data_IF_232182420372
#
_entry.id   IF_232182420372
#
_cell.length_a   1.000
_cell.length_b   1.000
_cell.length_c   1.000
_cell.angle_alpha   90.00
_cell.angle_beta   90.00
_cell.angle_gamma   90.00
#
_symmetry.space_group_name_H-M   'P 1'
#
loop_
_entity.id
_entity.type
_entity.pdbx_description
1 polymer ?
#
# COMPACT_ATOMS: atom_id res chain seq x y z
N UNK A 1 -24.77 -14.75 -0.14
CA UNK A 1 -25.27 -13.50 0.44
C UNK A 1 -25.83 -12.55 -1.02
N UNK A 2 -26.82 -12.30 -1.23
CA UNK A 2 -27.77 -11.40 -2.29
C UNK A 2 -27.46 -10.19 -2.21
N UNK A 3 -27.26 -9.28 -1.74
CA UNK A 3 -27.77 -8.00 -1.54
C UNK A 3 -25.87 -7.37 -1.81
N UNK A 4 -25.94 -5.76 -2.36
CA UNK A 4 -24.35 -5.22 -2.39
C UNK A 4 -24.15 -4.55 -0.85
N UNK A 5 -24.18 -5.30 0.02
CA UNK A 5 -24.35 -5.64 1.54
C UNK A 5 -22.48 -5.70 1.72
N UNK A 6 -21.63 -4.28 2.62
CA UNK A 6 -20.39 -4.36 2.84
C UNK A 6 -20.48 -5.57 3.93
N UNK A 7 -19.38 -6.72 3.99
CA UNK A 7 -19.34 -7.09 5.84
C UNK A 7 -18.22 -6.86 6.29
N UNK A 8 -18.51 -5.89 7.13
CA UNK A 8 -17.64 -5.58 8.23
C UNK A 8 -17.13 -6.49 9.30
N UNK A 9 -16.08 -6.70 9.55
CA UNK A 9 -16.00 -7.63 11.00
C UNK A 9 -14.86 -6.81 11.55
N UNK A 10 -14.99 -6.61 12.96
CA UNK A 10 -14.79 -5.27 13.89
C UNK A 10 -14.23 -6.55 14.84
N UNK A 11 -13.10 -6.28 15.86
CA UNK A 11 -12.40 -6.56 17.24
C UNK A 11 -13.55 -6.24 17.96
N UNK A 12 -13.37 -7.18 18.91
CA UNK A 12 -14.07 -7.34 20.33
C UNK A 12 -13.48 -6.57 21.15
N UNK A 13 -13.97 -4.96 21.41
CA UNK A 13 -13.09 -4.26 22.12
C UNK A 13 -14.15 -4.11 23.95
N UNK A 14 -15.02 -4.20 23.45
CA UNK A 14 -15.85 -3.28 24.50
C UNK A 14 -17.52 -4.82 24.49
N UNK A 15 -17.57 -5.26 25.45
CA UNK A 15 -18.71 -6.19 25.79
C UNK A 15 -20.11 -5.03 26.01
N UNK A 16 -19.84 -4.25 25.96
CA UNK A 16 -21.37 -3.67 26.19
C UNK A 16 -22.20 -2.81 25.11
N UNK A 17 -23.50 -3.81 24.81
CA UNK A 17 -24.05 -4.22 23.99
C UNK A 17 -24.88 -3.10 23.54
N UNK A 18 -24.50 -2.06 22.67
CA UNK A 18 -24.79 -0.57 22.15
C UNK A 18 -24.28 -0.71 21.03
N UNK A 19 -24.83 0.49 19.76
CA UNK A 19 -24.60 1.16 18.57
C UNK A 19 -23.75 1.84 18.58
N UNK A 20 -23.39 2.64 19.40
CA UNK A 20 -22.26 3.54 20.21
C UNK A 20 -20.60 2.60 20.36
N UNK A 21 -21.31 1.94 20.44
CA UNK A 21 -19.90 0.72 20.11
C UNK A 21 -18.88 0.48 19.50
N UNK A 22 -19.98 0.33 17.67
CA UNK A 22 -19.87 0.22 16.30
C UNK A 22 -18.94 1.43 16.25
N UNK A 23 -18.93 2.45 16.07
CA UNK A 23 -18.66 3.64 15.62
C UNK A 23 -17.52 3.66 16.32
N UNK A 24 -17.20 3.97 18.04
CA UNK A 24 -15.70 3.70 18.72
C UNK A 24 -14.84 2.91 18.26
N UNK A 25 -15.28 1.65 18.06
CA UNK A 25 -14.94 0.66 17.69
C UNK A 25 -14.20 1.10 16.00
N UNK A 26 -14.71 0.98 15.33
CA UNK A 26 -14.08 1.98 14.05
C UNK A 26 -12.98 3.18 14.10
N UNK A 27 -13.78 4.10 15.20
CA UNK A 27 -12.22 4.88 15.36
C UNK A 27 -11.50 4.26 15.61
N UNK A 28 -11.16 3.33 16.55
CA UNK A 28 -9.78 3.05 17.31
C UNK A 28 -9.19 2.06 16.56
N UNK A 29 -10.22 1.05 14.93
CA UNK A 29 -9.30 0.47 14.79
C UNK A 29 -8.77 1.40 13.37
N UNK A 30 -9.45 2.45 12.71
CA UNK A 30 -8.71 3.66 11.81
C UNK A 30 -7.57 4.29 12.43
N UNK A 31 -7.53 4.76 14.06
CA UNK A 31 -6.75 5.55 14.57
C UNK A 31 -5.11 4.06 14.41
N UNK A 32 -5.29 3.19 14.53
CA UNK A 32 -4.35 2.11 14.85
C UNK A 32 -3.83 1.69 13.51
N UNK A 33 -4.65 1.26 12.80
CA UNK A 33 -4.59 1.42 11.21
C UNK A 33 -3.73 2.61 10.85
N UNK A 34 -4.41 3.59 10.95
CA UNK A 34 -3.62 5.24 10.56
C UNK A 34 -2.05 5.33 10.84
N UNK A 35 -1.96 4.59 12.24
CA UNK A 35 -0.50 5.03 13.34
C UNK A 35 0.39 3.80 12.27
N UNK A 36 -0.05 2.12 12.03
CA UNK A 36 0.75 1.00 11.52
C UNK A 36 1.11 1.67 10.16
N UNK A 37 0.13 2.40 9.00
CA UNK A 37 0.45 2.80 7.99
C UNK A 37 1.19 3.85 7.92
N UNK A 38 1.75 4.41 8.75
CA UNK A 38 2.34 5.93 8.81
C UNK A 38 1.38 7.08 7.93
N UNK A 39 0.17 7.28 7.95
CA UNK A 39 -0.68 7.62 7.24
C UNK A 39 -0.67 9.48 7.97
N UNK A 40 -0.21 9.94 9.37
CA UNK A 40 -0.43 10.52 9.87
C UNK A 40 1.33 10.96 10.28
N UNK A 41 2.60 11.39 9.36
CA UNK A 41 3.65 11.77 9.76
C UNK A 41 3.23 13.28 9.89
N UNK A 42 2.65 13.84 10.25
CA UNK A 42 2.27 15.59 10.55
C UNK A 42 1.95 15.48 12.16
N UNK A 43 1.37 14.19 12.27
CA UNK A 43 0.61 14.04 13.91
C UNK A 43 1.69 13.31 14.72
N UNK A 44 2.68 12.36 14.31
CA UNK A 44 3.60 11.56 15.07
C UNK A 44 4.79 12.08 16.12
N UNK A 45 4.60 13.50 16.09
CA UNK A 45 5.07 14.48 17.02
C UNK A 45 4.40 14.96 18.44
N UNK A 46 3.32 14.56 18.36
CA UNK A 46 2.33 14.73 19.55
C UNK A 46 1.68 13.07 19.39
N UNK A 47 2.27 12.62 20.56
CA UNK A 47 1.43 11.46 21.01
C UNK A 47 -0.09 12.07 21.53
N UNK A 48 -1.06 11.45 21.12
CA UNK A 48 -2.18 11.31 22.00
C UNK A 48 -1.72 10.64 22.88
N UNK A 49 -2.27 11.38 24.27
CA UNK A 49 -1.98 11.39 25.86
C UNK A 49 -2.28 9.74 26.13
N UNK A 50 -1.77 9.06 26.42
CA UNK A 50 -1.83 7.59 27.02
C UNK A 50 -2.20 7.32 28.38
N UNK A 51 -3.10 8.35 29.11
CA UNK A 51 -3.77 8.43 29.83
C UNK A 51 -5.25 7.57 29.31
N UNK A 52 -5.37 7.67 28.15
CA UNK A 52 -6.98 6.68 27.70
C UNK A 52 -6.62 4.70 27.62
N UNK A 53 -5.60 4.51 27.74
CA UNK A 53 -5.33 2.92 27.69
C UNK A 53 -6.09 2.24 29.10
N UNK A 54 -5.96 2.85 30.02
CA UNK A 54 -7.20 2.56 31.28
C UNK A 54 -8.41 3.28 31.54
N UNK A 55 -8.71 4.44 30.78
CA UNK A 55 -10.17 5.27 30.47
C UNK A 55 -11.37 5.21 29.37
N UNK A 56 -11.39 3.85 28.93
CA UNK A 56 -12.66 3.99 28.30
C UNK A 56 -14.08 4.16 28.92
N UNK A 57 -14.14 5.65 29.86
CA UNK A 57 -14.72 6.23 30.74
C UNK A 57 -15.07 7.80 29.84
N UNK A 58 -16.13 8.17 29.78
CA UNK A 58 -16.97 9.11 30.05
C UNK A 58 -16.43 10.68 29.45
N UNK A 59 -15.09 10.64 28.95
CA UNK A 59 -14.65 12.36 28.13
C UNK A 59 -14.73 12.37 26.86
N UNK A 60 -16.07 11.67 25.99
CA UNK A 60 -16.03 12.20 24.63
C UNK A 60 -15.81 13.18 24.39
N UNK A 61 -14.52 13.97 23.13
CA UNK A 61 -14.61 14.72 22.75
C UNK A 61 -15.71 14.95 21.61
N UNK A 62 -16.58 15.96 21.45
CA UNK A 62 -17.22 15.79 20.32
C UNK A 62 -16.91 15.47 18.81
N UNK A 63 -16.35 14.18 19.35
CA UNK A 63 -16.26 14.13 17.65
C UNK A 63 -17.47 13.85 16.50
N UNK A 64 -17.86 14.33 15.75
CA UNK A 64 -18.95 14.67 14.50
C UNK A 64 -19.22 12.67 14.45
N UNK A 65 -21.10 12.82 14.51
CA UNK A 65 -21.67 11.70 14.41
C UNK A 65 -21.39 10.80 13.17
N UNK A 66 -21.15 9.80 14.04
CA UNK A 66 -21.04 8.46 12.61
C UNK A 66 -19.77 7.89 11.85
N UNK A 67 -18.57 7.27 12.84
CA UNK A 67 -17.52 7.06 11.78
C UNK A 67 -17.72 5.85 10.95
N UNK A 68 -17.33 6.57 9.58
CA UNK A 68 -17.55 5.66 8.31
C UNK A 68 -16.85 4.29 8.64
N UNK A 69 -17.79 3.55 7.46
CA UNK A 69 -16.86 2.15 7.47
C UNK A 69 -15.32 2.12 7.09
N UNK A 70 -14.66 0.89 7.64
CA UNK A 70 -13.15 0.82 7.06
C UNK A 70 -13.13 0.86 5.76
N UNK A 71 -13.82 0.16 4.87
CA UNK A 71 -13.49 -0.09 3.52
C UNK A 71 -13.79 1.73 3.04
N UNK A 72 -14.49 2.59 3.55
CA UNK A 72 -15.07 3.95 2.49
C UNK A 72 -13.68 4.71 2.87
N UNK A 73 -13.34 4.04 4.90
CA UNK A 73 -12.52 5.49 4.68
C UNK A 73 -11.03 5.36 4.73
N UNK A 74 -10.70 3.73 4.44
CA UNK A 74 -9.21 3.20 3.35
C UNK A 74 -9.35 3.71 1.90
N UNK A 75 -10.74 3.61 1.33
CA UNK A 75 -10.58 4.36 0.21
C UNK A 75 -10.22 5.85 -0.03
N UNK A 76 -10.79 6.94 1.06
CA UNK A 76 -10.71 8.22 1.14
C UNK A 76 -9.22 8.48 1.47
N UNK A 77 -8.67 7.17 2.64
CA UNK A 77 -6.99 7.56 2.33
C UNK A 77 -6.39 7.34 1.57
N UNK A 78 -6.86 6.54 0.31
CA UNK A 78 -6.06 6.01 -0.60
C UNK A 78 -6.07 7.37 -1.73
N UNK A 79 -7.52 7.72 -2.04
CA UNK A 79 -7.52 8.94 -2.87
C UNK A 79 -7.10 10.41 -2.69
N UNK A 80 -7.29 10.29 -1.43
CA UNK A 80 -6.59 11.94 -0.93
C UNK A 80 -5.02 11.89 -1.48
N UNK A 81 -4.63 10.85 -0.83
CA UNK A 81 -2.93 10.96 -1.07
C UNK A 81 -2.87 10.83 -2.99
N UNK A 82 -3.95 10.00 -3.44
CA UNK A 82 -3.70 9.90 -5.03
C UNK A 82 -3.89 11.63 -5.60
N UNK A 83 -4.62 12.18 -5.22
CA UNK A 83 -5.59 13.61 -5.75
C UNK A 83 -4.50 14.58 -6.23
N UNK A 84 -2.87 14.17 -4.99
CA UNK A 84 -1.57 15.11 -5.18
C UNK A 84 -0.44 14.60 -5.44
N UNK A 85 -0.97 13.63 -6.16
CA UNK A 85 0.39 12.33 -6.83
C UNK A 85 0.20 12.22 -8.22
N UNK A 86 0.99 12.49 -9.04
CA UNK A 86 0.72 12.36 -10.26
C UNK A 86 1.86 10.93 -10.73
N UNK A 87 2.03 10.37 -11.96
CA UNK A 87 2.95 9.26 -12.14
C UNK A 87 4.01 9.43 -12.28
N UNK A 88 4.94 9.13 -11.76
CA UNK A 88 6.59 9.73 -12.09
C UNK A 88 6.56 9.37 -13.08
N UNK A 89 7.80 9.86 -13.74
CA UNK A 89 8.93 9.77 -14.71
C UNK A 89 10.08 9.79 -14.76
N UNK A 90 10.59 9.03 -15.71
CA UNK A 90 11.82 8.75 -15.61
C UNK A 90 12.78 8.36 -17.18
N UNK A 91 13.57 8.80 -17.13
CA UNK A 91 14.29 8.74 -18.71
C UNK A 91 14.95 6.89 -18.40
N UNK A 92 14.39 6.37 -19.83
CA UNK A 92 15.29 4.79 -19.30
C UNK A 92 15.80 5.14 -21.17
N UNK A 93 17.21 4.23 -21.16
CA UNK A 93 17.49 4.41 -22.37
C UNK A 93 16.61 2.87 -22.72
N UNK A 94 15.97 3.40 -24.60
CA UNK A 94 15.47 2.04 -25.32
C UNK A 94 16.47 2.20 -26.28
N UNK A 95 16.76 1.10 -27.08
CA UNK A 95 17.37 0.65 -27.78
C UNK A 95 16.30 -0.18 -29.28
N UNK A 96 16.29 0.53 -30.15
CA UNK A 96 15.07 0.38 -31.41
C UNK A 96 16.42 0.58 -32.90
N UNK A 97 15.60 -0.91 -33.79
CA UNK A 97 15.88 -0.74 -34.80
C UNK A 97 14.55 -0.43 -35.50
N UNK A 98 15.44 1.00 -36.31
CA UNK A 98 13.94 1.64 -37.31
C UNK A 98 14.64 1.91 -38.14
N UNK A 99 13.59 2.83 -38.97
CA UNK A 99 13.83 3.27 -40.39
C UNK A 99 14.43 4.89 -40.73
N UNK A 100 14.74 5.08 -39.54
CA UNK A 100 15.02 6.96 -39.08
C UNK A 100 16.21 6.74 -37.95
N UNK A 101 17.62 7.29 -38.14
CA UNK A 101 18.16 7.93 -37.53
C UNK A 101 17.75 8.93 -36.35
N UNK A 102 17.46 8.53 -35.22
CA UNK A 102 17.07 9.01 -34.10
C UNK A 102 18.03 8.68 -32.62
N UNK A 103 18.70 9.53 -32.15
CA UNK A 103 19.63 9.24 -31.00
C UNK A 103 21.02 9.09 -31.26
N UNK A 104 21.90 8.26 -30.39
CA UNK A 104 22.79 7.70 -30.37
C UNK A 104 22.72 5.92 -31.50
N UNK A 105 23.01 6.19 -32.55
CA UNK A 105 23.51 4.82 -33.61
C UNK A 105 24.86 4.13 -33.30
N UNK A 106 24.12 3.10 -32.55
CA UNK A 106 24.93 2.00 -32.16
C UNK A 106 25.46 0.73 -32.98
N UNK A 107 26.77 1.59 -33.45
CA UNK A 107 27.29 1.09 -34.35
C UNK A 107 27.83 -0.22 -34.71
N UNK A 108 28.24 -1.02 -33.40
CA UNK A 108 28.43 -2.45 -33.04
C UNK A 108 26.82 -3.18 -33.69
N UNK A 109 26.18 -2.65 -32.92
CA UNK A 109 24.72 -4.04 -33.49
C UNK A 109 24.33 -3.32 -34.82
N UNK A 110 24.71 -2.06 -35.29
CA UNK A 110 24.42 -2.12 -36.89
C UNK A 110 25.56 -2.54 -38.10
N UNK A 111 26.32 -2.97 -37.56
CA UNK A 111 27.09 -3.99 -38.41
C UNK A 111 26.77 -5.36 -37.97
N UNK A 112 26.36 -6.32 -36.72
CA UNK A 112 26.45 -7.03 -36.62
C UNK A 112 24.01 -7.46 -37.11
N UNK A 113 23.64 -6.52 -37.32
CA UNK A 113 21.69 -7.00 -37.39
C UNK A 113 21.36 -6.07 -39.12
N UNK A 114 21.81 -4.93 -39.40
CA UNK A 114 21.41 -4.40 -40.25
C UNK A 114 22.99 -4.26 -41.50
N UNK A 115 23.87 -4.95 -41.66
CA UNK A 115 24.53 -5.26 -42.90
C UNK A 115 23.93 -5.31 -43.81
N UNK A 116 22.49 -5.98 -44.50
CA UNK A 116 21.92 -6.36 -44.95
C UNK A 116 20.29 -5.69 -45.26
N UNK A 117 20.39 -4.33 -44.36
CA UNK A 117 19.25 -3.70 -44.30
C UNK A 117 19.91 -2.42 -43.98
N UNK A 118 19.83 -1.70 -45.24
CA UNK A 118 20.66 -0.05 -45.24
C UNK A 118 19.78 0.97 -44.64
N UNK A 119 18.62 0.12 -44.76
CA UNK A 119 17.68 1.32 -44.44
C UNK A 119 16.89 1.12 -42.84
N UNK A 120 17.63 0.32 -42.22
CA UNK A 120 17.53 0.36 -40.99
C UNK A 120 18.87 0.83 -39.81
N UNK A 121 18.34 1.34 -38.87
CA UNK A 121 19.60 2.24 -38.26
C UNK A 121 19.00 1.49 -36.25
N UNK A 122 20.10 0.57 -35.72
CA UNK A 122 19.99 0.30 -34.02
C UNK A 122 20.30 1.90 -33.47
N UNK A 123 19.48 2.21 -33.04
CA UNK A 123 19.70 3.38 -32.18
C UNK A 123 19.19 3.21 -30.66
N UNK A 124 19.89 3.75 -29.90
CA UNK A 124 19.71 4.12 -28.41
C UNK A 124 19.24 5.80 -28.22
N UNK A 125 18.06 6.06 -27.54
CA UNK A 125 17.19 6.69 -27.11
C UNK A 125 17.00 6.76 -25.91
N UNK A 126 16.57 8.14 -25.33
CA UNK A 126 16.56 8.44 -23.88
C UNK A 126 14.87 8.66 -24.10
N UNK A 127 13.87 7.85 -23.57
CA UNK A 127 12.57 7.97 -23.34
C UNK A 127 12.30 8.35 -21.80
N UNK A 128 10.94 9.50 -22.28
CA UNK A 128 10.61 9.70 -20.85
C UNK A 128 9.92 8.63 -20.87
N UNK A 129 9.64 7.85 -19.86
CA UNK A 129 9.13 6.67 -19.34
C UNK A 129 7.99 6.80 -18.16
N UNK A 130 6.74 6.20 -17.81
CA UNK A 130 5.56 6.43 -16.70
C UNK A 130 6.32 4.41 -16.29
N UNK A 131 6.88 3.75 -16.69
CA UNK A 131 6.73 2.57 -16.44
C UNK A 131 8.05 2.03 -15.20
N UNK A 132 7.63 3.16 -14.50
CA UNK A 132 8.14 2.87 -12.82
C UNK A 132 7.47 1.81 -11.87
N UNK A 133 8.18 0.94 -11.15
CA UNK A 133 7.66 -0.07 -10.25
C UNK A 133 6.61 0.87 -8.83
N UNK A 134 6.84 1.97 -8.79
CA UNK A 134 6.56 2.14 -7.89
C UNK A 134 4.71 2.87 -8.63
N UNK A 135 4.80 3.53 -9.76
CA UNK A 135 3.47 3.54 -10.61
C UNK A 135 2.98 2.38 -11.10
N UNK A 136 3.50 1.17 -11.17
CA UNK A 136 2.77 -0.02 -11.12
C UNK A 136 2.18 -0.88 -9.77
N UNK A 137 2.67 -0.05 -9.03
CA UNK A 137 2.53 -1.02 -7.79
C UNK A 137 0.94 0.01 -7.19
N UNK A 138 0.93 1.55 -7.36
CA UNK A 138 -0.54 2.27 -6.99
C UNK A 138 -1.77 1.75 -8.03
N UNK A 139 -0.85 1.68 -9.47
CA UNK A 139 -2.40 1.42 -10.34
C UNK A 139 -2.98 -0.11 -10.49
N UNK A 140 -2.01 -0.94 -9.42
CA UNK A 140 -2.35 -2.23 -8.99
C UNK A 140 -3.23 -1.93 -7.79
N UNK A 141 -2.97 -1.28 -6.83
CA UNK A 141 -3.68 -1.01 -5.37
C UNK A 141 -5.47 -0.18 -5.97
N UNK A 142 -4.80 0.81 -6.54
CA UNK A 142 -6.40 1.29 -7.48
C UNK A 142 -7.20 0.82 -8.46
N UNK A 143 -6.75 -0.41 -9.18
CA UNK A 143 -7.29 -1.25 -9.71
C UNK A 143 -8.34 -2.22 -8.72
N UNK A 144 -7.48 -2.68 -8.07
CA UNK A 144 -8.40 -3.23 -6.41
C UNK A 144 -9.30 -2.24 -5.74
N UNK A 145 -9.26 -1.30 -5.79
CA UNK A 145 -10.45 -0.37 -5.45
C UNK A 145 -10.67 0.28 -6.28
N UNK A 146 -10.63 0.10 -7.62
CA UNK A 146 -11.88 0.37 -8.34
C UNK A 146 -13.42 -0.11 -8.22
N UNK A 147 -13.45 -0.60 -7.99
CA UNK A 147 -15.33 -1.27 -7.91
C UNK A 147 -15.97 -0.56 -6.57
N UNK A 148 -15.42 0.08 -5.83
CA UNK A 148 -15.77 0.37 -4.65
C UNK A 148 -15.94 2.13 -4.92
N UNK A 149 -15.17 2.88 -5.91
CA UNK A 149 -15.44 4.13 -6.73
C UNK A 149 -16.63 4.51 -6.98
N UNK A 150 -17.27 5.31 -6.94
CA UNK A 150 -18.23 6.12 -7.46
C UNK A 150 -18.22 6.54 -9.02
N UNK A 151 -18.55 5.91 -9.88
CA UNK A 151 -18.36 6.90 -11.90
C UNK A 151 -17.64 8.03 -11.26
N UNK A 152 -18.80 8.58 -10.89
CA UNK A 152 -18.26 10.12 -11.16
C UNK A 152 -16.77 10.57 -10.93
N UNK A 153 -16.08 10.09 -9.54
CA UNK A 153 -14.75 10.64 -9.17
C UNK A 153 -13.94 9.48 -10.48
N UNK A 154 -14.08 8.06 -10.97
CA UNK A 154 -13.34 7.45 -11.30
C UNK A 154 -12.68 8.67 -12.92
N UNK A 155 -13.61 9.14 -13.10
CA UNK A 155 -12.60 9.80 -14.98
C UNK A 155 -11.77 10.77 -14.62
N UNK A 156 -12.07 12.16 -13.76
CA UNK A 156 -10.29 12.50 -14.23
C UNK A 156 -9.18 11.92 -13.20
N UNK A 157 -9.54 11.35 -12.21
CA UNK A 157 -8.17 10.90 -11.14
C UNK A 157 -7.86 9.99 -11.97
N UNK A 158 -8.78 8.84 -12.89
CA UNK A 158 -7.47 7.58 -13.81
C UNK A 158 -7.21 7.90 -15.11
N UNK A 159 -7.55 9.26 -15.56
CA UNK A 159 -6.78 9.74 -16.59
C UNK A 159 -5.40 9.74 -16.70
N UNK A 160 -4.51 10.13 -15.48
CA UNK A 160 -3.19 10.03 -15.63
C UNK A 160 -2.36 8.73 -15.59
N UNK A 161 -3.41 7.85 -14.82
CA UNK A 161 -3.43 5.96 -14.67
C UNK A 161 -3.80 5.46 -15.92
N UNK A 162 -4.44 5.87 -16.74
CA UNK A 162 -4.96 5.02 -17.82
C UNK A 162 -3.69 4.46 -18.70
N UNK A 163 -2.74 5.06 -18.91
CA UNK A 163 -1.36 4.09 -20.14
C UNK A 163 -0.22 3.06 -19.24
N UNK A 164 -0.82 3.18 -17.73
CA UNK A 164 -0.01 2.83 -17.09
C UNK A 164 -0.75 0.97 -17.04
N UNK A 165 0.04 -0.22 -17.07
CA UNK A 165 -0.22 -1.40 -16.17
C UNK A 165 0.09 -1.77 -15.18
N UNK A 166 -0.92 -2.47 -14.59
CA UNK A 166 -0.88 -3.27 -13.33
C UNK A 166 0.45 -3.79 -13.13
N UNK A 167 0.61 -4.26 -11.79
CA UNK A 167 1.17 -5.85 -11.64
C UNK A 167 0.59 -7.06 -12.04
N UNK A 168 1.67 -7.92 -12.68
CA UNK A 168 0.91 -9.13 -13.07
C UNK A 168 0.76 -10.16 -12.22
N UNK A 169 0.40 -11.06 -12.17
CA UNK A 169 0.09 -12.32 -11.31
C UNK A 169 1.76 -12.95 -10.33
N UNK A 170 2.22 -12.94 -11.63
CA UNK A 170 3.86 -13.30 -10.86
C UNK A 170 4.32 -12.20 -10.02
N UNK A 171 4.22 -11.38 -10.35
CA UNK A 171 4.83 -9.78 -9.70
C UNK A 171 4.27 -9.69 -8.19
N UNK A 172 2.56 -9.98 -8.94
CA UNK A 172 2.01 -10.17 -7.05
C UNK A 172 2.85 -11.17 -5.93
N UNK A 173 3.31 -12.27 -6.60
CA UNK A 173 3.75 -13.00 -5.94
C UNK A 173 5.14 -12.67 -5.42
N UNK A 174 5.78 -11.66 -5.88
CA UNK A 174 6.79 -11.65 -4.91
C UNK A 174 6.51 -9.96 -4.39
N UNK A 175 5.84 -9.37 -4.44
CA UNK A 175 5.05 -8.56 -4.12
C UNK A 175 6.14 -7.59 -3.08
N UNK A 176 6.98 -8.05 -2.30
CA UNK A 176 7.76 -8.17 -1.33
C UNK A 176 9.33 -7.07 -1.70
N UNK A 177 9.90 -7.80 -2.61
CA UNK A 177 10.64 -7.65 -3.53
C UNK A 177 10.64 -6.73 -4.63
N UNK A 178 9.54 -6.08 -4.98
CA UNK A 178 8.85 -5.80 -6.39
C UNK A 178 8.85 -3.63 -5.34
N UNK A 179 8.24 -4.03 -3.84
CA UNK A 179 7.88 -3.36 -2.83
C UNK A 179 9.28 -2.62 -2.82
N UNK A 180 10.47 -3.10 -2.34
CA UNK A 180 11.58 -2.87 -1.99
C UNK A 180 12.12 -1.79 -3.21
N UNK A 181 11.95 -2.62 -4.47
CA UNK A 181 12.77 -2.40 -5.44
C UNK A 181 11.75 -0.97 -5.58
N UNK A 182 10.87 -0.70 -5.73
CA UNK A 182 9.65 0.67 -6.07
C UNK A 182 10.55 1.56 -5.35
N UNK A 183 10.81 1.35 -4.11
CA UNK A 183 10.93 2.59 -2.81
C UNK A 183 12.38 2.82 -3.28
N UNK A 184 13.46 1.91 -3.66
CA UNK A 184 14.62 2.64 -4.27
C UNK A 184 14.67 2.94 -5.55
N UNK A 185 14.15 3.17 -6.50
CA UNK A 185 13.64 3.84 -7.46
C UNK A 185 13.18 4.91 -7.18
N UNK A 186 12.53 5.18 -6.30
CA UNK A 186 11.67 6.47 -5.70
C UNK A 186 13.06 7.29 -5.17
N UNK A 187 13.75 6.91 -4.26
CA UNK A 187 15.23 7.50 -3.50
C UNK A 187 16.26 8.12 -4.81
N UNK A 188 16.06 7.23 -5.42
CA UNK A 188 16.73 8.32 -6.87
C UNK A 188 16.19 9.29 -7.71
N UNK A 189 15.39 9.21 -7.54
CA UNK A 189 14.40 10.30 -8.18
C UNK A 189 14.54 11.88 -7.94
N UNK A 190 14.62 12.61 -8.42
CA UNK A 190 15.25 14.20 -8.35
C UNK A 190 14.01 14.84 -7.61
N UNK A 191 13.62 14.37 -6.90
CA UNK A 191 12.15 15.18 -6.38
C UNK A 191 12.19 15.64 -5.12
N UNK A 192 11.47 17.07 -5.11
CA UNK A 192 11.40 17.86 -3.74
C UNK A 192 11.25 16.65 -2.25
N UNK A 193 11.77 16.89 -1.47
CA UNK A 193 11.62 16.26 -0.23
C UNK A 193 10.24 15.34 -0.03
N UNK A 194 9.33 16.85 -0.06
CA UNK A 194 7.84 16.75 0.87
C UNK A 194 7.29 15.72 -0.84
N UNK A 195 7.53 15.65 -2.04
CA UNK A 195 6.63 15.03 -2.57
C UNK A 195 7.56 13.53 -1.78
N UNK A 196 8.66 13.42 -2.35
CA UNK A 196 9.21 12.01 -2.21
C UNK A 196 8.62 11.34 -1.24
N UNK A 197 8.51 12.33 0.22
CA UNK A 197 7.71 11.34 0.96
C UNK A 197 6.00 11.31 1.20
N UNK A 198 5.73 12.02 0.29
CA UNK A 198 4.43 11.76 -0.13
C UNK A 198 4.16 10.23 -0.64
N UNK A 199 4.75 10.57 -2.21
CA UNK A 199 4.90 9.36 -2.80
C UNK A 199 5.22 7.76 -2.18
N UNK A 200 6.42 8.19 -1.18
CA UNK A 200 6.87 7.15 -0.24
C UNK A 200 5.35 6.11 0.23
N UNK A 201 4.99 7.41 0.89
CA UNK A 201 3.77 6.39 1.79
C UNK A 201 2.45 6.63 0.78
N UNK A 202 2.39 7.16 -0.29
CA UNK A 202 1.43 6.52 -1.25
C UNK A 202 1.79 4.83 -1.40
N UNK A 203 2.89 5.02 -1.75
CA UNK A 203 3.56 3.11 -2.37
C UNK A 203 3.48 2.13 -0.89
N UNK A 204 3.79 2.78 0.51
CA UNK A 204 3.53 1.80 1.42
C UNK A 204 2.11 1.59 1.71
N UNK A 205 1.43 2.44 1.55
CA UNK A 205 -0.40 2.08 1.46
C UNK A 205 -0.93 1.08 0.25
N UNK A 206 -0.32 1.85 -0.94
CA UNK A 206 -0.13 0.31 -1.94
C UNK A 206 -0.01 -0.76 -2.00
N UNK A 207 1.34 -0.68 -1.27
CA UNK A 207 1.99 -2.35 -0.96
C UNK A 207 1.30 -3.08 0.22
N UNK A 208 0.64 -2.43 1.50
CA UNK A 208 -0.06 -2.95 1.95
C UNK A 208 -1.58 -3.19 1.65
N UNK A 209 -2.30 -2.62 0.76
CA UNK A 209 -3.34 -2.73 0.46
C UNK A 209 -3.61 -4.33 -0.49
N UNK A 210 -2.23 -4.28 -1.43
CA UNK A 210 -2.30 -5.36 -2.11
C UNK A 210 -1.94 -6.62 -1.41
N UNK A 211 -1.05 -6.40 -0.45
CA UNK A 211 -0.85 -7.43 1.00
C UNK A 211 -2.19 -8.23 1.49
N UNK A 212 -2.75 -7.21 2.04
CA UNK A 212 -4.19 -7.52 2.46
C UNK A 212 -4.87 -8.45 1.70
N UNK A 213 -4.84 -8.24 0.23
CA UNK A 213 -5.90 -8.52 -1.04
C UNK A 213 -5.84 -10.29 -1.48
N UNK A 214 -4.76 -10.62 -1.09
CA UNK A 214 -4.31 -11.81 -1.53
C UNK A 214 -4.85 -13.20 -1.02
N UNK A 215 -6.17 -12.16 -0.52
CA UNK A 215 -7.24 -13.88 -0.47
C UNK A 215 -7.87 -13.93 -1.58
N UNK A 216 -7.83 -15.10 -1.98
CA UNK A 216 -8.80 -15.43 -3.37
C UNK A 216 -10.09 -14.82 -3.41
N UNK A 217 -10.62 -13.65 -3.90
CA UNK A 217 -11.62 -13.22 -4.38
C UNK A 217 -12.46 -14.49 -4.22
N UNK A 218 -13.65 -14.93 -3.35
CA UNK A 218 -14.79 -16.00 -3.50
C UNK A 218 -15.48 -15.56 -4.49
N UNK A 219 -16.03 -16.66 -5.26
CA UNK A 219 -17.24 -16.56 -6.43
C UNK A 219 -18.41 -16.05 -5.35
N UNK A 220 -18.78 -14.99 -6.45
CA UNK A 220 -20.17 -14.39 -5.55
C UNK A 220 -21.29 -15.02 -5.54
N UNK A 221 -22.32 -16.04 -4.64
CA UNK A 221 -23.22 -16.15 -5.19
C UNK A 221 -24.20 -15.37 -5.27
N UNK A 222 -24.42 -15.65 -6.61
CA UNK A 222 -25.54 -14.61 -7.20
C UNK A 222 -26.98 -15.97 -7.50
N UNK A 223 -27.97 -16.04 -6.91
CA UNK A 223 -28.60 -17.35 -7.07
C UNK A 223 -29.36 -16.88 -8.93
N UNK A 224 -29.31 -15.37 -9.30
CA UNK A 224 -30.23 -14.62 -10.22
C UNK A 224 -29.10 -14.78 -11.17
N UNK A 225 -27.73 -14.91 -11.07
CA UNK A 225 -26.79 -15.02 -12.43
C UNK A 225 -25.58 -15.20 -11.90
N UNK A 226 -25.66 -16.50 -12.33
CA UNK A 226 -24.22 -17.23 -11.29
C UNK A 226 -22.76 -17.31 -11.75
N UNK A 227 -22.49 -16.42 -12.91
CA UNK A 227 -21.58 -16.31 -13.74
C UNK A 227 -20.65 -14.67 -14.30
N UNK A 228 -21.09 -14.09 -13.82
CA UNK A 228 -20.46 -12.61 -13.41
C UNK A 228 -19.16 -12.32 -12.46
N UNK A 229 -18.34 -12.45 -12.43
CA UNK A 229 -17.45 -12.17 -11.35
C UNK A 229 -17.69 -10.63 -10.81
N UNK A 230 -17.95 -10.15 -10.46
CA UNK A 230 -17.83 -8.80 -9.37
C UNK A 230 -16.97 -8.55 -8.26
N UNK A 231 -15.57 -8.33 -9.05
CA UNK A 231 -14.61 -8.15 -8.15
C UNK A 231 -15.30 -7.28 -6.99
N UNK A 232 -15.17 -8.06 -5.21
CA UNK A 232 -15.55 -7.40 -4.33
C UNK A 232 -14.03 -7.03 -3.69
N UNK A 233 -13.75 -6.09 -3.10
CA UNK A 233 -12.84 -5.98 -2.21
C UNK A 233 -12.86 -6.59 -0.90
N UNK A 234 -11.81 -7.71 -1.05
CA UNK A 234 -11.91 -8.41 0.32
C UNK A 234 -10.77 -8.00 1.04
N UNK A 235 -10.60 -7.45 1.89
CA UNK A 235 -9.44 -7.43 3.21
C UNK A 235 -9.79 -7.90 4.37
N UNK A 236 -8.61 -8.91 4.39
CA UNK A 236 -8.59 -9.61 5.91
C UNK A 236 -7.09 -9.35 7.00
N UNK A 237 -7.65 -8.69 7.55
CA UNK A 237 -6.68 -7.85 8.30
C UNK A 237 -6.03 -8.87 9.40
N UNK A 238 -4.90 -9.48 10.04
CA UNK A 238 -4.86 -10.13 11.48
C UNK A 238 -4.76 -9.16 12.09
N UNK A 239 -5.63 -9.23 13.35
CA UNK A 239 -6.43 -7.77 14.42
C UNK A 239 -5.14 -7.98 15.16
N UNK A 240 -4.81 -9.11 15.74
CA UNK A 240 -3.85 -9.24 16.89
C UNK A 240 -2.41 -9.31 16.59
N UNK A 241 -2.13 -9.34 14.77
CA UNK A 241 -0.48 -9.19 14.71
C UNK A 241 -0.92 -7.26 14.40
N UNK A 242 -1.24 -6.50 14.03
CA UNK A 242 -1.85 -5.07 13.61
C UNK A 242 -1.39 -4.97 15.29
N UNK A 243 -2.56 -5.15 16.29
CA UNK A 243 -2.31 -4.82 17.75
C UNK A 243 -0.87 -4.85 18.12
N UNK A 244 -0.22 -5.93 17.76
CA UNK A 244 1.46 -6.55 18.75
C UNK A 244 2.48 -5.34 17.95
N UNK A 245 2.39 -4.84 16.60
CA UNK A 245 3.32 -3.96 16.05
C UNK A 245 2.50 -2.55 16.28
N UNK A 246 1.93 -2.19 16.81
CA UNK A 246 1.12 -0.82 16.55
C UNK A 246 1.34 -0.52 18.02
N UNK A 247 1.05 -1.50 19.01
CA UNK A 247 1.69 -1.42 21.06
C UNK A 247 3.43 -1.65 20.68
N UNK A 248 4.36 -2.33 19.90
CA UNK A 248 5.64 -2.17 19.85
C UNK A 248 6.02 -0.69 19.48
N UNK A 249 5.25 -0.33 18.16
CA UNK A 249 5.43 1.06 17.83
C UNK A 249 5.30 2.19 18.69
N UNK A 250 4.31 2.09 19.55
CA UNK A 250 4.17 2.99 20.21
C UNK A 250 4.78 2.90 21.83
N UNK A 251 5.37 1.93 22.34
CA UNK A 251 5.99 1.66 23.20
C UNK A 251 7.68 2.00 23.07
N UNK A 252 7.79 1.59 21.71
CA UNK A 252 9.23 1.89 21.09
C UNK A 252 9.34 3.93 20.84
N UNK A 253 8.73 4.14 20.69
CA UNK A 253 8.71 5.68 20.36
C UNK A 253 7.99 6.23 21.94
N UNK A 254 7.72 5.78 23.18
CA UNK A 254 7.56 6.13 24.60
C UNK A 254 9.11 6.37 25.02
N UNK A 255 10.14 5.39 24.99
CA UNK A 255 11.40 5.05 25.23
C UNK A 255 12.22 5.85 24.43
N UNK A 256 12.18 5.93 23.10
CA UNK A 256 12.47 6.98 22.41
C UNK A 256 12.45 8.43 22.66
N UNK A 257 11.71 9.06 23.57
CA UNK A 257 11.31 9.97 24.08
C UNK A 257 11.76 10.18 25.89
N UNK A 258 11.76 9.15 26.44
CA UNK A 258 12.83 9.23 27.78
C UNK A 258 14.32 8.96 27.70
N UNK A 259 14.68 8.34 26.45
CA UNK A 259 16.06 8.30 26.31
C UNK A 259 16.88 8.32 24.78
N UNK A 260 17.46 9.16 24.50
CA UNK A 260 17.81 9.54 22.74
C UNK A 260 18.87 8.55 22.36
N UNK A 261 19.32 7.59 23.65
CA UNK A 261 20.10 6.39 22.92
C UNK A 261 19.19 4.93 23.24
N UNK A 262 17.67 4.85 23.13
CA UNK A 262 17.25 3.93 23.18
C UNK A 262 16.91 3.43 21.65
N UNK A 263 17.86 2.14 21.37
CA UNK A 263 17.38 1.24 20.11
C UNK A 263 16.95 0.46 20.92
N UNK A 264 15.36 0.56 19.97
CA UNK A 264 14.60 -1.09 20.04
C UNK A 264 15.03 -2.08 19.86
N UNK A 265 15.12 -3.10 20.98
CA UNK A 265 16.23 -4.47 20.07
C UNK A 265 14.99 -5.40 19.15
N UNK A 266 13.82 -4.58 18.94
CA UNK A 266 12.53 -5.24 18.03
C UNK A 266 13.74 -5.34 16.89
N UNK A 267 14.01 -6.68 16.19
CA UNK A 267 14.50 -7.15 15.06
C UNK A 267 12.48 -6.44 14.61
N UNK A 268 13.24 -6.28 12.87
CA UNK A 268 11.78 -5.94 12.39
C UNK A 268 11.50 -7.10 12.05
N UNK A 269 10.64 -8.05 12.13
CA UNK A 269 10.40 -9.06 11.29
C UNK A 269 10.67 -8.66 9.81
N UNK A 270 11.27 -8.80 9.13
CA UNK A 270 11.90 -8.30 8.12
C UNK A 270 10.71 -7.42 7.46
N UNK A 271 11.05 -5.89 6.79
CA UNK A 271 10.37 -5.29 5.96
C UNK A 271 10.65 -6.32 4.51
N UNK A 272 9.69 -7.05 4.69
CA UNK A 272 9.84 -7.99 3.36
C UNK A 272 10.05 -10.14 3.54
N UNK A 273 9.90 -10.00 4.92
CA UNK A 273 9.02 -11.55 4.76
C UNK A 273 8.12 -11.87 5.94
N UNK A 274 7.14 -11.55 4.87
CA UNK A 274 5.87 -12.42 5.63
C UNK A 274 5.30 -13.83 4.80
N UNK A 275 5.86 -15.23 5.26
CA UNK A 275 5.07 -16.57 5.52
C UNK A 275 5.93 -17.18 5.86
N UNK A 276 5.62 -17.94 7.28
CA UNK A 276 6.00 -19.23 7.44
C UNK A 276 5.93 -19.50 9.22
N UNK A 277 4.86 -20.22 9.37
CA UNK A 277 4.88 -20.95 10.81
C UNK A 277 6.20 -22.19 10.59
N UNK A 278 7.09 -21.56 11.75
CA UNK A 278 7.51 -22.74 12.10
C UNK A 278 7.48 -22.83 13.65
N UNK A 279 6.69 -23.48 14.24
CA UNK A 279 7.00 -24.31 15.74
C UNK A 279 8.31 -24.84 16.10
N UNK A 280 9.01 -23.72 16.82
CA UNK A 280 9.95 -24.73 17.77
C UNK A 280 9.47 -24.47 19.22
N UNK A 281 9.82 -25.41 20.08
CA UNK A 281 9.88 -25.10 21.23
C UNK A 281 10.97 -24.60 22.12
N UNK A 282 11.04 -23.54 22.91
CA UNK A 282 12.10 -23.10 24.00
C UNK A 282 11.81 -24.46 24.87
N UNK A 283 13.03 -24.86 24.49
CA UNK A 283 13.42 -26.38 25.44
C UNK A 283 14.50 -25.07 26.63
N UNK A 284 13.73 -25.20 27.77
CA UNK A 284 14.85 -24.69 29.05
C UNK A 284 15.73 -25.55 29.07
N UNK A 285 17.29 -25.45 29.12
CA UNK A 285 18.52 -25.64 29.32
C UNK A 285 19.52 -25.00 29.48
N UNK A 286 19.96 -24.67 30.75
CA UNK A 286 20.70 -24.44 31.48
C UNK A 286 22.03 -23.67 31.24
N UNK A 287 22.35 -22.49 31.50
CA UNK A 287 23.43 -22.45 32.00
C UNK A 287 24.22 -21.87 33.49
N UNK A 288 24.74 -22.56 34.05
CA UNK A 288 25.30 -22.20 35.44
C UNK A 288 24.73 -22.06 36.57
#
# INVERSE_FOLDING_TARGET
>A
MPSGMTLELLPKLNQSTGYNNIAQTRHWVQGMLSDLTRLDARQSRKLPSMKNLGQFSDQSMPLSVEAQPLSDWLLEQFLQRLAHYQPTQHYQAQINNQSSLQGRLLIKEQLRYNSMQPHKFVCERSVLSQDMLANRLIKSALILLMPLLPRSICTPLLRPWQPLFGLNQRERQRLASIYTQAKQQLSVLPLQKQQLQAAQQLVDLAYWLLQQSNASTGYGIDPTRPNLPQPRLCLLIDMNQAFEQWASQRIASMFQQVSSHYRAFIKPKVSGSMIARVKHAYRYDQIC
#
